data_IF_677925990651
#
_entry.id   IF_677925990651
#
_cell.length_a   1.000
_cell.length_b   1.000
_cell.length_c   1.000
_cell.angle_alpha   90.00
_cell.angle_beta   90.00
_cell.angle_gamma   90.00
#
_symmetry.space_group_name_H-M   'P 1'
#
loop_
_entity.id
_entity.type
_entity.pdbx_description
1 polymer ?
#
# COMPACT_ATOMS: atom_id res chain seq x y z
N UNK A 1 7.44 -5.20 -18.70
CA UNK A 1 8.02 -4.73 -19.70
C UNK A 1 9.63 -3.79 -19.00
N UNK A 2 9.03 -2.62 -18.33
CA UNK A 2 10.52 -1.58 -18.21
C UNK A 2 11.57 -2.22 -16.81
N UNK A 3 10.92 -2.92 -15.63
CA UNK A 3 11.58 -3.35 -14.90
C UNK A 3 12.38 -4.66 -15.70
N UNK A 4 11.57 -5.32 -16.17
CA UNK A 4 12.57 -6.58 -16.97
C UNK A 4 13.64 -5.96 -18.29
N UNK A 5 13.53 -4.88 -18.69
CA UNK A 5 14.57 -4.28 -19.31
C UNK A 5 15.57 -3.70 -18.35
N UNK A 6 15.15 -2.39 -17.30
CA UNK A 6 15.87 -2.14 -16.40
C UNK A 6 17.21 -3.51 -15.47
N UNK A 7 16.85 -4.66 -15.75
CA UNK A 7 16.78 -5.82 -15.14
C UNK A 7 18.22 -6.37 -16.21
N UNK A 8 17.46 -6.37 -17.52
CA UNK A 8 18.36 -6.80 -18.40
C UNK A 8 19.64 -6.01 -18.72
N UNK A 9 19.21 -4.76 -18.31
CA UNK A 9 20.47 -3.48 -18.39
C UNK A 9 21.25 -3.32 -17.13
N UNK A 10 21.56 -4.52 -16.42
CA UNK A 10 22.12 -4.42 -15.54
C UNK A 10 21.47 -4.24 -13.87
N UNK A 11 20.75 -3.34 -14.30
CA UNK A 11 20.09 -2.40 -12.91
C UNK A 11 20.07 -3.09 -11.42
N UNK A 12 20.58 -3.08 -10.29
CA UNK A 12 20.99 -3.28 -9.05
C UNK A 12 19.99 -3.86 -8.72
N UNK A 13 19.72 -5.26 -7.54
CA UNK A 13 18.35 -5.79 -7.18
C UNK A 13 17.77 -4.60 -5.85
N UNK A 14 18.78 -3.74 -5.48
CA UNK A 14 18.86 -2.94 -4.56
C UNK A 14 17.94 -1.32 -4.95
N UNK A 15 18.27 -1.04 -5.79
CA UNK A 15 17.57 -0.21 -7.17
C UNK A 15 16.01 -0.48 -6.88
N UNK A 16 15.83 -1.37 -7.92
CA UNK A 16 14.00 -1.82 -7.90
C UNK A 16 13.96 -2.43 -6.99
N UNK A 17 14.49 -3.28 -5.76
CA UNK A 17 13.41 -3.18 -4.53
C UNK A 17 13.02 -1.41 -3.65
N UNK A 18 14.06 -0.31 -4.14
CA UNK A 18 13.90 0.86 -2.94
C UNK A 18 12.53 1.47 -4.03
N UNK A 19 12.54 1.35 -5.37
CA UNK A 19 11.04 2.00 -6.38
C UNK A 19 10.38 1.30 -5.70
N UNK A 20 10.20 0.07 -5.83
CA UNK A 20 8.76 -1.09 -4.96
C UNK A 20 8.97 -0.82 -3.82
N UNK A 21 9.57 -0.55 -2.58
CA UNK A 21 9.35 -0.03 -1.75
C UNK A 21 8.94 1.48 -1.37
N UNK A 22 9.09 2.62 -2.25
CA UNK A 22 9.16 3.67 -2.43
C UNK A 22 7.51 3.96 -2.93
N UNK A 23 7.13 2.98 -3.91
CA UNK A 23 5.51 3.23 -4.17
C UNK A 23 4.44 2.63 -3.65
N UNK A 24 5.17 1.64 -3.06
CA UNK A 24 4.27 0.70 -1.76
C UNK A 24 4.12 1.86 -0.66
N UNK A 25 5.16 2.32 -0.29
CA UNK A 25 5.36 3.30 0.90
C UNK A 25 4.01 4.39 0.03
N UNK A 26 4.28 4.98 -1.08
CA UNK A 26 3.23 6.10 -1.72
C UNK A 26 2.37 5.33 -1.22
N UNK A 27 1.61 4.64 -1.73
CA UNK A 27 0.32 4.00 -2.03
C UNK A 27 0.25 3.93 -0.07
N UNK A 28 0.43 3.34 0.54
CA UNK A 28 0.24 2.88 2.31
C UNK A 28 -0.20 4.24 2.47
N UNK A 29 0.36 5.32 2.52
CA UNK A 29 0.20 7.11 2.96
C UNK A 29 -0.82 7.41 2.47
N UNK A 30 -0.92 7.29 1.18
CA UNK A 30 -2.29 7.83 0.35
C UNK A 30 -3.68 7.07 0.48
N UNK A 31 -3.39 6.07 0.96
CA UNK A 31 -4.66 4.84 1.55
C UNK A 31 -4.77 5.16 2.73
N UNK A 32 -3.94 5.35 3.47
CA UNK A 32 -4.25 5.67 5.23
C UNK A 32 -4.47 7.00 5.14
N UNK A 33 -4.20 8.23 4.70
CA UNK A 33 -5.08 9.33 4.39
C UNK A 33 -6.12 9.03 4.39
N UNK A 34 -6.55 8.99 3.53
CA UNK A 34 -7.82 8.59 2.51
C UNK A 34 -8.81 8.10 3.43
N UNK A 35 -8.18 7.14 3.65
CA UNK A 35 -9.26 5.94 5.47
C UNK A 35 -9.47 7.12 6.24
N UNK A 36 -8.25 7.73 6.69
CA UNK A 36 -8.62 8.62 8.09
C UNK A 36 -9.57 9.89 7.53
N UNK A 37 -9.04 10.32 6.88
CA UNK A 37 -10.19 11.79 5.99
C UNK A 37 -11.65 10.89 6.19
N UNK A 38 -11.99 9.70 4.82
CA UNK A 38 -13.45 8.99 4.77
C UNK A 38 -13.86 8.72 6.27
N UNK A 39 -13.08 8.23 7.51
CA UNK A 39 -13.71 7.87 8.53
C UNK A 39 -14.07 8.91 9.17
N UNK A 40 -13.35 10.11 9.65
CA UNK A 40 -13.88 10.83 10.05
C UNK A 40 -15.04 11.75 9.75
N UNK A 41 -14.90 12.39 7.98
CA UNK A 41 -15.86 12.88 7.43
C UNK A 41 -17.56 11.79 7.62
N UNK A 42 -17.37 10.58 7.45
CA UNK A 42 -18.54 9.48 7.86
C UNK A 42 -18.70 10.07 8.91
N UNK A 43 -18.41 9.87 9.85
CA UNK A 43 -18.75 10.14 11.37
C UNK A 43 -19.39 11.59 12.11
N UNK A 44 -18.61 12.55 11.21
CA UNK A 44 -19.14 13.93 11.28
C UNK A 44 -20.56 13.98 10.62
N UNK A 45 -20.54 13.06 9.15
CA UNK A 45 -21.55 13.36 8.58
C UNK A 45 -23.13 12.64 9.40
N UNK A 46 -22.99 11.42 9.58
CA UNK A 46 -24.19 10.72 10.48
C UNK A 46 -24.37 11.40 11.56
N UNK A 47 -23.19 12.01 12.57
CA UNK A 47 -23.59 12.71 13.40
C UNK A 47 -24.63 13.96 13.41
N UNK A 48 -24.14 14.34 12.06
CA UNK A 48 -25.33 16.12 11.83
C UNK A 48 -26.53 15.40 11.15
N UNK A 49 -27.28 14.00 10.58
CA UNK A 49 -27.82 13.94 10.77
C UNK A 49 -28.79 13.00 11.60
N UNK A 50 -28.05 12.29 12.78
CA UNK A 50 -28.78 11.57 13.65
C UNK A 50 -28.37 11.94 15.20
N UNK A 51 -28.23 13.66 15.30
CA UNK A 51 -28.15 14.08 16.44
C UNK A 51 -28.30 13.03 18.04
N UNK A 52 -29.54 12.51 17.74
CA UNK A 52 -30.17 12.12 18.85
C UNK A 52 -28.95 10.86 19.53
N UNK A 53 -28.15 10.43 18.63
CA UNK A 53 -27.48 9.07 18.92
C UNK A 53 -25.98 9.36 18.97
N UNK A 54 -25.28 8.96 20.05
CA UNK A 54 -24.13 8.84 20.20
C UNK A 54 -23.15 8.37 19.25
N UNK A 55 -22.94 8.59 18.18
CA UNK A 55 -22.04 8.22 17.41
C UNK A 55 -20.74 8.44 17.38
N UNK A 56 -20.12 7.26 18.01
CA UNK A 56 -18.47 7.75 18.36
C UNK A 56 -17.58 6.60 17.77
N UNK A 57 -16.16 6.64 17.77
CA UNK A 57 -15.51 5.57 17.23
C UNK A 57 -15.59 4.81 18.89
N UNK A 58 -15.55 3.59 18.42
CA UNK A 58 -15.56 2.61 19.57
C UNK A 58 -14.00 2.71 19.27
N UNK A 59 -13.54 2.58 20.81
CA UNK A 59 -11.72 2.09 21.82
C UNK A 59 -11.09 1.53 21.23
N UNK A 60 -11.67 0.55 20.34
CA UNK A 60 -11.02 -0.42 20.05
C UNK A 60 -10.61 -0.04 17.98
N UNK A 61 -11.23 0.42 17.35
CA UNK A 61 -11.54 0.93 16.25
C UNK A 61 -10.11 1.45 15.97
N UNK A 62 -9.12 2.64 16.16
CA UNK A 62 -8.01 3.07 16.09
C UNK A 62 -6.88 1.42 16.17
N UNK A 63 -7.20 0.87 17.19
CA UNK A 63 -5.90 -0.46 16.61
C UNK A 63 -6.34 -1.20 15.90
N UNK A 64 -7.53 -1.68 15.20
CA UNK A 64 -7.90 -2.55 13.71
C UNK A 64 -7.66 -1.68 12.55
N UNK A 65 -7.87 -0.05 12.86
CA UNK A 65 -7.49 0.89 11.37
C UNK A 65 -5.90 0.66 11.36
N UNK A 66 -5.01 0.52 12.29
CA UNK A 66 -3.65 0.65 12.56
C UNK A 66 -3.28 -0.92 11.72
N UNK A 67 -4.22 -1.99 12.18
CA UNK A 67 -3.62 -3.58 11.90
C UNK A 67 -4.11 -3.65 11.06
N UNK A 68 -4.98 -2.70 9.55
CA UNK A 68 -5.46 -3.24 8.46
C UNK A 68 -3.96 -2.40 7.39
N UNK A 69 -3.61 -1.52 7.94
CA UNK A 69 -2.75 -0.73 7.33
C UNK A 69 -1.54 -1.07 7.36
N UNK A 70 -1.19 -1.31 8.67
CA UNK A 70 0.00 -2.43 8.32
C UNK A 70 0.07 -3.38 7.62
N UNK A 71 -0.90 -4.44 7.65
CA UNK A 71 -0.94 -5.40 6.86
C UNK A 71 -1.05 -5.55 5.64
N UNK A 72 -1.66 -3.88 5.09
CA UNK A 72 -1.94 -3.94 3.66
C UNK A 72 -0.92 -3.04 3.35
N UNK A 73 0.24 -2.45 3.91
CA UNK A 73 1.44 -1.70 3.65
C UNK A 73 2.33 -3.04 3.48
N UNK A 74 2.42 -4.16 4.34
CA UNK A 74 3.54 -5.12 4.53
C UNK A 74 3.33 -5.90 3.30
N UNK A 75 1.56 -6.59 3.02
CA UNK A 75 1.32 -7.60 1.93
C UNK A 75 1.76 -6.75 0.49
N UNK A 76 1.27 -5.73 0.21
CA UNK A 76 1.41 -4.69 -0.94
C UNK A 76 2.84 -4.29 -1.23
N UNK A 77 4.01 -4.09 -0.20
CA UNK A 77 4.98 -3.27 -0.52
C UNK A 77 5.83 -4.61 -0.15
N UNK A 78 5.87 -5.55 0.43
CA UNK A 78 7.10 -6.58 0.59
C UNK A 78 6.61 -7.88 -0.29
N UNK A 79 5.45 -7.94 -0.77
CA UNK A 79 5.07 -9.40 -1.69
C UNK A 79 5.69 -8.67 -3.44
N UNK A 80 5.43 -7.82 -3.46
CA UNK A 80 5.36 -7.39 -5.22
C UNK A 80 7.13 -7.09 -5.09
N UNK A 81 7.68 -6.53 -4.58
CA UNK A 81 9.47 -6.26 -4.46
C UNK A 81 9.76 -7.27 -4.83
N UNK A 82 9.87 -8.22 -3.34
CA UNK A 82 10.48 -9.61 -3.26
C UNK A 82 9.79 -10.56 -4.71
N UNK A 83 9.00 -10.30 -5.22
CA UNK A 83 8.42 -11.27 -6.40
C UNK A 83 9.07 -10.54 -7.82
N UNK A 84 9.24 -8.96 -7.80
CA UNK A 84 10.38 -8.59 -8.74
C UNK A 84 11.65 -8.20 -8.79
N UNK A 85 12.45 -8.91 -7.51
CA UNK A 85 13.42 -9.26 -6.91
C UNK A 85 14.40 -10.60 -7.31
N UNK A 86 13.04 -11.08 -7.58
CA UNK A 86 13.56 -12.95 -7.68
C UNK A 86 13.42 -13.28 -9.57
N UNK A 87 12.69 -12.18 -10.07
CA UNK A 87 12.35 -12.64 -11.18
C UNK A 87 13.74 -12.43 -12.26
N UNK A 88 14.20 -13.74 -12.57
CA UNK A 88 15.22 -13.64 -13.31
C UNK A 88 15.52 -13.19 -14.36
N UNK A 89 16.48 -12.68 -15.08
CA UNK A 89 16.64 -11.92 -16.57
C UNK A 89 16.35 -12.87 -17.67
N UNK A 90 16.70 -14.44 -17.29
CA UNK A 90 16.83 -15.19 -18.76
C UNK A 90 15.75 -15.31 -19.29
N UNK A 91 14.30 -15.01 -18.69
CA UNK A 91 13.11 -15.34 -19.03
C UNK A 91 12.74 -13.58 -19.93
N UNK A 92 13.25 -13.24 -19.05
CA UNK A 92 12.12 -11.86 -20.39
C UNK A 92 12.95 -11.50 -21.47
N UNK A 93 13.93 -12.00 -22.20
CA UNK A 93 15.02 -12.18 -23.84
C UNK A 93 14.29 -13.17 -24.38
N UNK A 94 13.66 -14.67 -24.07
CA UNK A 94 13.13 -15.55 -24.27
C UNK A 94 11.38 -15.83 -24.93
N UNK A 95 10.91 -14.20 -24.26
CA UNK A 95 9.43 -14.28 -25.22
C UNK A 95 9.61 -13.63 -26.09
N UNK A 96 9.98 -13.70 -27.32
CA UNK A 96 9.67 -13.56 -29.08
C UNK A 96 8.44 -14.51 -29.17
#
# INVERSE_FOLDING_TARGET
GEIGLLKALGAPRRQIMGLFLSEAALLSLTGAAAGCLLAYGSIRLLAAFYPAYLIGLAPWSPVIAVGVALTTGIVFGVLPARRAARLEPALALSRR
#
